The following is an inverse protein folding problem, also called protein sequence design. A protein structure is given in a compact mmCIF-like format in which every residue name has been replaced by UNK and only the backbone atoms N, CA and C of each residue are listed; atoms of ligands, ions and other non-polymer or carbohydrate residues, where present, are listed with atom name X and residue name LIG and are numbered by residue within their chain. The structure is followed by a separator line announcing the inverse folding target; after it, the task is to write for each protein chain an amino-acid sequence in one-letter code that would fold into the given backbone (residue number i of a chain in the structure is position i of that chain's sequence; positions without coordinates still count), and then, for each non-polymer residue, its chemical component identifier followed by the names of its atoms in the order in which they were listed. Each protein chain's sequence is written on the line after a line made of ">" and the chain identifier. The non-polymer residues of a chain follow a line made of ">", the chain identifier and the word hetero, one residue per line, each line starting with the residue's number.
data_IF_721284532149
#
_entry.id   IF_721284532149
#
_cell.length_a   1.000
_cell.length_b   1.000
_cell.length_c   1.000
_cell.angle_alpha   90.00
_cell.angle_beta   90.00
_cell.angle_gamma   90.00
#
_symmetry.space_group_name_H-M   'P 1'
#
loop_
_entity.id
_entity.type
_entity.pdbx_description
1 polymer ?
#
# COMPACT_ATOMS: atom_id res chain seq x y z
N UNK A 1 -11.06 -10.96 -0.29
CA UNK A 1 -9.14 -11.76 -0.35
C UNK A 1 -8.92 -10.59 -1.12
N UNK A 2 -7.94 -9.65 -0.79
CA UNK A 2 -7.00 -8.71 -0.85
C UNK A 2 -5.50 -9.12 -1.65
N UNK A 3 -4.85 -9.13 -2.59
CA UNK A 3 -3.40 -8.57 -2.89
C UNK A 3 -2.99 -7.83 -2.98
N UNK A 4 -2.05 -7.11 -1.89
CA UNK A 4 -1.11 -6.25 -2.34
C UNK A 4 0.15 -6.22 -2.43
N UNK A 5 0.72 -5.55 -3.69
CA UNK A 5 1.56 -5.21 -3.91
C UNK A 5 2.40 -4.06 -4.34
N UNK A 6 3.66 -4.44 -3.54
CA UNK A 6 4.50 -3.25 -3.63
C UNK A 6 6.18 -3.57 -4.36
N UNK A 7 6.77 -2.51 -5.00
CA UNK A 7 8.37 -2.73 -5.33
C UNK A 7 9.25 -3.14 -4.01
N UNK A 8 8.94 -2.87 -3.02
CA UNK A 8 10.10 -2.25 -1.37
C UNK A 8 9.30 -3.38 -0.79
N UNK A 9 8.44 -3.78 -0.78
CA UNK A 9 7.82 -4.78 0.49
C UNK A 9 7.04 -6.27 -0.47
N UNK A 10 7.14 -7.14 0.53
CA UNK A 10 6.62 -8.84 -0.09
C UNK A 10 5.19 -8.45 -0.82
N UNK A 11 5.18 -9.33 -1.39
CA UNK A 11 3.81 -9.13 -2.25
C UNK A 11 2.26 -10.18 -0.73
N UNK A 12 1.50 -9.65 -0.67
CA UNK A 12 1.37 -10.52 0.86
C UNK A 12 -0.72 -10.37 0.53
N UNK A 13 -1.49 -11.16 0.74
CA UNK A 13 -3.12 -11.63 0.99
C UNK A 13 -3.68 -11.32 2.37
N UNK A 14 -4.75 -10.68 2.20
CA UNK A 14 -5.35 -10.61 3.56
C UNK A 14 -6.96 -10.54 3.24
N UNK A 15 -7.63 -11.54 4.20
CA UNK A 15 -8.96 -11.95 3.61
C UNK A 15 -9.42 -10.66 4.73
N UNK A 16 -11.00 -10.48 4.65
CA UNK A 16 -12.15 -10.13 5.59
C UNK A 16 -11.98 -8.40 4.75
N UNK A 17 -12.31 -7.17 5.83
CA UNK A 17 -12.70 -6.03 4.74
C UNK A 17 -11.52 -5.71 4.56
N UNK A 18 -11.75 -4.71 2.93
CA UNK A 18 -10.44 -3.93 2.86
C UNK A 18 -9.99 -2.85 3.64
N UNK A 19 -10.63 -2.24 4.27
CA UNK A 19 -9.92 -1.12 5.14
C UNK A 19 -9.00 -1.71 5.96
N UNK A 20 -9.64 -2.80 6.73
CA UNK A 20 -8.70 -3.45 8.01
C UNK A 20 -7.40 -4.31 7.34
N UNK A 21 -7.48 -4.62 6.18
CA UNK A 21 -6.67 -5.11 5.37
C UNK A 21 -5.43 -4.09 5.09
N UNK A 22 -6.03 -2.97 4.57
CA UNK A 22 -5.06 -1.79 4.16
C UNK A 22 -4.15 -1.41 5.35
N UNK A 23 -5.24 -1.22 6.65
CA UNK A 23 -4.50 -0.58 8.24
C UNK A 23 -3.67 -1.86 8.47
N UNK A 24 -4.04 -3.24 8.34
CA UNK A 24 -2.39 -4.50 8.56
C UNK A 24 -1.87 -4.29 8.10
N UNK A 25 -1.74 -4.24 6.83
CA UNK A 25 -0.76 -4.14 5.54
C UNK A 25 0.42 -2.84 6.08
N UNK A 26 -0.37 -1.77 5.84
CA UNK A 26 0.29 -0.37 6.40
C UNK A 26 1.38 -0.81 8.19
N UNK A 27 0.51 -0.94 8.96
CA UNK A 27 1.55 -1.70 10.39
C UNK A 27 2.11 -2.51 10.08
N UNK A 28 1.98 -3.94 9.60
CA UNK A 28 3.16 -4.89 9.27
C UNK A 28 4.42 -4.71 8.21
N UNK A 29 4.19 -3.25 7.16
CA UNK A 29 4.99 -3.67 6.45
C UNK A 29 5.78 -2.30 5.89
N UNK A 30 4.65 -1.45 6.54
CA UNK A 30 4.97 0.47 5.82
C UNK A 30 5.49 0.84 6.94
N UNK A 31 5.48 0.62 8.44
CA UNK A 31 5.69 1.05 9.58
C UNK A 31 7.83 2.15 9.42
N UNK A 32 7.88 1.44 8.27
CA UNK A 32 9.58 2.34 8.64
C UNK A 32 9.16 3.40 7.46
N UNK A 33 8.30 3.66 6.73
CA UNK A 33 8.10 4.78 6.03
C UNK A 33 6.83 5.41 6.03
N UNK A 34 6.66 7.23 6.26
CA UNK A 34 5.97 7.78 5.99
C UNK A 34 4.75 7.88 5.29
N UNK A 35 3.77 7.18 5.02
CA UNK A 35 2.97 6.94 4.73
C UNK A 35 1.50 7.74 4.50
N UNK A 36 0.96 8.19 3.56
CA UNK A 36 0.07 8.55 3.30
C UNK A 36 -1.14 7.92 2.01
N UNK A 37 -2.11 7.64 2.55
CA UNK A 37 -3.19 7.13 1.52
C UNK A 37 -3.57 7.91 0.61
N UNK A 38 -3.10 7.91 -0.94
CA UNK A 38 -3.74 9.12 -1.80
C UNK A 38 -4.62 7.65 -2.56
N UNK A 39 -5.57 7.70 -2.76
CA UNK A 39 -6.73 7.35 -4.06
C UNK A 39 -5.81 7.20 -5.27
N UNK A 40 -5.36 6.43 -5.83
CA UNK A 40 -4.34 6.45 -7.10
C UNK A 40 -5.40 5.52 -8.11
N UNK A 41 -5.70 5.91 -9.24
CA UNK A 41 -6.24 5.10 -10.42
C UNK A 41 -4.97 4.13 -11.04
N UNK A 42 -4.46 2.89 -10.58
CA UNK A 42 -3.63 2.38 -10.53
C UNK A 42 -4.17 1.09 -11.56
N UNK A 43 -4.96 0.67 -11.84
CA UNK A 43 -5.63 -0.17 -13.06
C UNK A 43 -7.54 0.23 -12.94
N UNK A 44 -7.85 -0.72 -13.94
CA UNK A 44 -9.76 -0.68 -13.96
C UNK A 44 -10.14 -1.72 -13.02
N UNK A 45 -9.36 -1.76 -12.40
CA UNK A 45 -9.65 -3.04 -10.74
C UNK A 45 -9.20 -3.11 -9.42
N UNK A 46 -8.32 -2.08 -9.38
CA UNK A 46 -7.06 -1.55 -8.37
C UNK A 46 -6.94 -0.06 -7.61
N UNK A 47 -7.04 -0.14 -6.43
CA UNK A 47 -6.90 0.80 -5.68
C UNK A 47 -5.34 0.81 -5.88
N UNK A 48 -4.73 1.74 -6.27
CA UNK A 48 -2.84 2.52 -5.42
C UNK A 48 -3.21 3.61 -4.11
N UNK A 49 -1.94 2.91 -3.66
CA UNK A 49 -1.45 3.35 -2.35
C UNK A 49 -0.38 3.75 -2.76
N UNK A 50 0.18 5.43 -2.68
CA UNK A 50 1.43 6.07 -2.97
C UNK A 50 2.45 6.19 -1.44
N UNK A 51 3.33 5.60 -1.69
CA UNK A 51 4.11 5.86 -0.15
C UNK A 51 5.54 6.80 -0.42
N UNK A 52 5.79 7.37 0.26
CA UNK A 52 6.63 8.59 0.50
C UNK A 52 8.02 8.38 1.43
N UNK A 53 8.78 8.81 1.29
CA UNK A 53 10.45 8.33 2.04
C UNK A 53 10.46 9.86 3.21
N UNK A 54 9.97 9.34 4.39
CA UNK A 54 10.26 10.55 5.64
C UNK A 54 11.28 10.96 5.76
N UNK A 55 12.64 10.91 4.97
CA UNK A 55 13.22 11.77 5.46
C UNK A 55 13.72 13.06 3.85
N UNK A 56 13.09 12.66 2.41
CA UNK A 56 12.86 13.54 0.98
C UNK A 56 12.20 13.73 0.97
N UNK A 57 10.65 13.26 1.47
CA UNK A 57 9.08 13.46 0.74
C UNK A 57 8.95 12.81 -0.44
N UNK A 58 9.93 12.24 -0.97
CA UNK A 58 9.84 11.88 -2.19
C UNK A 58 9.14 10.43 -2.58
N UNK A 59 8.27 10.15 -3.64
CA UNK A 59 7.64 8.83 -3.91
C UNK A 59 8.74 7.64 -3.60
N UNK A 60 8.09 6.65 -3.23
CA UNK A 60 8.60 5.25 -3.27
C UNK A 60 8.14 3.86 -3.85
N UNK A 61 7.18 4.37 -4.59
CA UNK A 61 6.37 3.47 -5.25
C UNK A 61 5.03 3.47 -4.98
N UNK A 62 3.97 3.08 -5.61
CA UNK A 62 2.56 2.36 -5.60
C UNK A 62 2.30 1.31 -5.27
N UNK A 63 1.84 0.90 -3.97
CA UNK A 63 1.25 -0.68 -3.42
C UNK A 63 -0.45 -0.67 -4.22
N UNK A 64 -0.32 -1.62 -5.35
CA UNK A 64 -1.88 -1.83 -6.04
C UNK A 64 -2.33 -2.89 -5.01
N UNK A 65 -3.51 -2.91 -4.82
CA UNK A 65 -4.40 -3.68 -4.28
C UNK A 65 -5.26 -4.36 -5.63
N UNK A 66 -5.57 -5.74 -5.54
CA UNK A 66 -6.63 -6.55 -6.27
C UNK A 66 -7.21 -6.98 -5.43
#
# INVERSE_FOLDING_TARGET
>A
MFTFTHPLAPTVKYEGELSTSIATYAADHLHEYDVYLAEVEASAHGIGIELFAKTTGKPLGVVVIH
#
